data_IF_314508716687
#
_entry.id   IF_314508716687
#
_cell.length_a   1.000
_cell.length_b   1.000
_cell.length_c   1.000
_cell.angle_alpha   90.00
_cell.angle_beta   90.00
_cell.angle_gamma   90.00
#
_symmetry.space_group_name_H-M   'P 1'
#
loop_
_entity.id
_entity.type
_entity.pdbx_description
1 polymer ?
#
# COMPACT_ATOMS: atom_id res chain seq x y z
N UNK A 1 11.25 21.13 55.23
CA UNK A 1 11.86 20.78 53.49
C UNK A 1 10.44 19.73 53.72
N UNK A 2 9.83 20.22 53.00
CA UNK A 2 8.28 18.91 51.88
C UNK A 2 9.27 18.67 50.93
N UNK A 3 9.18 17.02 50.94
CA UNK A 3 9.34 16.46 49.67
C UNK A 3 8.58 16.83 48.21
N UNK A 4 9.55 17.24 47.02
CA UNK A 4 8.90 18.08 45.94
C UNK A 4 7.73 16.92 45.55
N UNK A 5 6.62 16.23 45.25
CA UNK A 5 5.90 15.78 44.35
C UNK A 5 6.23 15.37 43.12
N UNK A 6 6.90 13.97 42.96
CA UNK A 6 6.78 13.31 41.65
C UNK A 6 5.95 13.81 40.54
N UNK A 7 6.59 14.52 39.66
CA UNK A 7 5.85 15.22 38.58
C UNK A 7 5.02 13.57 37.51
N UNK A 8 3.69 12.85 38.14
CA UNK A 8 3.96 11.47 36.91
C UNK A 8 2.85 12.26 35.81
N UNK A 9 2.31 13.07 36.42
CA UNK A 9 1.31 13.91 35.24
C UNK A 9 1.63 14.25 33.85
N UNK A 10 3.24 14.51 33.71
CA UNK A 10 3.53 15.20 32.90
C UNK A 10 3.97 14.17 31.83
N UNK A 11 4.41 13.21 32.13
CA UNK A 11 4.89 11.61 31.78
C UNK A 11 3.41 11.14 30.83
N UNK A 12 2.10 11.48 31.26
CA UNK A 12 1.02 10.42 30.51
C UNK A 12 0.89 10.79 29.50
N UNK A 13 0.65 12.16 28.86
CA UNK A 13 0.87 12.73 27.60
C UNK A 13 1.02 12.23 26.59
N UNK A 14 2.62 12.48 26.82
CA UNK A 14 4.26 12.03 26.11
C UNK A 14 3.47 10.89 25.29
N UNK A 15 3.56 9.87 26.34
CA UNK A 15 3.27 8.35 25.83
C UNK A 15 1.70 7.97 24.82
N UNK A 16 0.77 9.52 24.90
CA UNK A 16 -0.41 8.95 24.10
C UNK A 16 0.07 9.43 22.67
N UNK A 17 0.83 10.24 22.34
CA UNK A 17 1.83 10.87 21.23
C UNK A 17 1.93 10.13 19.85
N UNK A 18 2.62 8.98 20.60
CA UNK A 18 3.42 8.48 19.43
C UNK A 18 2.97 7.27 18.86
N UNK A 19 1.33 6.64 19.54
CA UNK A 19 0.97 6.02 18.18
C UNK A 19 0.40 6.26 17.32
N UNK A 20 -0.04 7.64 17.14
CA UNK A 20 -1.51 8.81 16.73
C UNK A 20 -0.05 8.69 15.22
N UNK A 21 1.10 9.27 15.30
CA UNK A 21 1.86 9.73 14.08
C UNK A 21 1.73 8.43 13.11
N UNK A 22 1.46 7.07 13.43
CA UNK A 22 1.56 6.41 12.68
C UNK A 22 0.91 5.62 12.21
N UNK A 23 -0.44 6.11 12.08
CA UNK A 23 -1.63 6.04 11.70
C UNK A 23 -1.99 7.07 10.31
N UNK A 24 -1.05 8.02 10.45
CA UNK A 24 -1.06 9.45 9.32
C UNK A 24 -0.47 8.59 7.86
N UNK A 25 0.37 7.72 7.80
CA UNK A 25 1.13 7.20 6.31
C UNK A 25 0.10 6.50 6.52
N UNK A 26 -1.45 6.60 6.51
CA UNK A 26 -2.08 5.71 5.46
C UNK A 26 -1.73 5.57 3.62
N UNK A 27 -0.52 5.45 3.59
CA UNK A 27 -0.65 4.45 2.15
C UNK A 27 -1.56 2.87 2.50
N UNK A 28 -2.20 2.99 0.93
CA UNK A 28 -2.63 1.67 0.80
C UNK A 28 -1.27 0.61 1.17
N UNK A 29 -1.99 -0.48 1.89
CA UNK A 29 -1.29 -1.46 2.57
C UNK A 29 -0.55 -2.01 1.27
N UNK A 30 0.52 -2.61 1.49
CA UNK A 30 1.35 -3.82 -0.08
C UNK A 30 0.58 -4.93 -0.30
N UNK A 31 -0.07 -5.31 1.00
CA UNK A 31 -1.24 -6.56 0.41
C UNK A 31 -2.32 -5.67 -0.72
N UNK A 32 -2.84 -4.91 -0.20
CA UNK A 32 -3.75 -4.18 -1.02
C UNK A 32 -2.90 -3.55 -2.54
N UNK A 33 -1.88 -3.00 -2.20
CA UNK A 33 -1.14 -3.13 -3.49
C UNK A 33 -0.90 -4.35 -4.12
N UNK A 34 -0.69 -5.01 -3.35
CA UNK A 34 -0.83 -6.86 -4.29
C UNK A 34 -2.43 -7.49 -4.88
N UNK A 35 -2.97 -7.41 -4.34
CA UNK A 35 -4.74 -7.70 -4.61
C UNK A 35 -5.05 -6.84 -5.46
N UNK A 36 -4.73 -5.88 -5.59
CA UNK A 36 -5.06 -4.64 -6.76
C UNK A 36 -4.96 -4.58 -8.36
N UNK A 37 -3.18 -4.94 -8.13
CA UNK A 37 -2.30 -4.91 -9.08
C UNK A 37 -1.45 -5.86 -9.74
N UNK A 38 -1.40 -7.15 -8.95
CA UNK A 38 -0.23 -8.06 -9.40
C UNK A 38 -0.87 -9.05 -9.77
N UNK A 39 -1.09 -9.46 -11.07
CA UNK A 39 -1.47 -11.06 -12.04
C UNK A 39 -0.58 -11.72 -12.49
N UNK A 40 0.48 -12.37 -11.74
CA UNK A 40 1.24 -13.22 -12.30
C UNK A 40 1.51 -14.33 -12.08
N UNK A 41 1.40 -15.66 -12.71
CA UNK A 41 1.26 -15.67 -14.47
C UNK A 41 -0.09 -14.72 -14.88
N UNK A 42 -0.04 -14.46 -15.89
CA UNK A 42 -1.33 -14.10 -16.76
C UNK A 42 -2.23 -14.90 -16.88
N UNK A 43 -3.54 -14.76 -16.40
CA UNK A 43 -5.09 -15.79 -16.50
C UNK A 43 -5.19 -16.09 -17.86
N UNK A 44 -5.27 -16.95 -18.88
CA UNK A 44 -5.94 -16.72 -20.37
C UNK A 44 -7.24 -16.39 -19.82
N UNK A 45 -7.46 -15.56 -20.81
CA UNK A 45 -9.08 -14.91 -21.05
C UNK A 45 -9.32 -15.26 -22.98
N UNK A 46 -10.36 -15.05 -23.61
CA UNK A 46 -10.93 -14.84 -24.88
C UNK A 46 -10.46 -13.42 -25.54
N UNK A 47 -10.33 -12.96 -24.74
CA UNK A 47 -9.68 -11.25 -25.70
C UNK A 47 -9.33 -10.23 -23.78
N UNK A 48 -8.47 -9.36 -24.29
CA UNK A 48 -8.15 -8.61 -23.36
C UNK A 48 -9.36 -7.52 -22.94
N UNK A 49 -10.31 -7.58 -23.80
CA UNK A 49 -10.89 -6.86 -22.45
C UNK A 49 -12.36 -7.44 -21.36
N UNK A 50 -12.29 -8.84 -22.12
CA UNK A 50 -12.62 -9.90 -21.38
C UNK A 50 -12.03 -10.40 -19.86
N UNK A 51 -10.29 -9.88 -20.06
CA UNK A 51 -9.51 -10.22 -19.31
C UNK A 51 -9.64 -8.88 -17.91
N UNK A 52 -9.80 -7.82 -18.59
CA UNK A 52 -9.94 -6.44 -18.05
C UNK A 52 -11.47 -6.95 -16.73
N UNK A 53 -12.19 -7.24 -17.78
CA UNK A 53 -13.97 -7.39 -16.64
C UNK A 53 -13.65 -8.17 -15.68
N UNK A 54 -13.20 -9.60 -16.15
CA UNK A 54 -12.81 -10.42 -15.23
C UNK A 54 -12.02 -10.29 -13.94
N UNK A 55 -10.79 -9.83 -14.76
CA UNK A 55 -9.72 -9.33 -13.13
C UNK A 55 -10.26 -8.25 -12.15
N UNK A 56 -11.08 -6.73 -12.91
CA UNK A 56 -11.62 -5.89 -12.04
C UNK A 56 -12.81 -6.54 -10.95
N UNK A 57 -13.56 -7.82 -11.57
CA UNK A 57 -14.63 -8.33 -10.71
C UNK A 57 -13.89 -9.05 -9.82
N UNK A 58 -12.82 -9.99 -9.98
CA UNK A 58 -12.54 -11.07 -9.21
C UNK A 58 -11.37 -10.02 -8.24
N UNK A 59 -10.97 -9.55 -8.51
CA UNK A 59 -10.13 -8.84 -7.54
C UNK A 59 -11.21 -7.53 -6.67
N UNK A 60 -12.74 -7.65 -6.85
CA UNK A 60 -13.68 -6.69 -6.02
C UNK A 60 -13.30 -5.20 -6.31
N UNK A 61 -12.97 -4.71 -7.63
CA UNK A 61 -12.54 -3.28 -7.66
C UNK A 61 -13.72 -2.45 -8.83
N UNK A 62 -14.75 -3.11 -8.60
CA UNK A 62 -16.29 -3.02 -8.81
C UNK A 62 -17.55 -2.74 -7.91
N UNK A 63 -16.73 -2.86 -6.22
CA UNK A 63 -17.41 -2.83 -5.16
C UNK A 63 -16.74 -1.88 -4.90
N UNK A 64 -18.06 -1.38 -3.40
CA UNK A 64 -18.79 -0.64 -3.58
C UNK A 64 -18.97 0.68 -4.97
N UNK A 65 -17.80 1.22 -6.04
CA UNK A 65 -17.65 1.32 -6.63
C UNK A 65 -17.16 1.24 -7.79
N UNK A 66 -17.64 1.61 -9.07
CA UNK A 66 -15.94 1.31 -10.04
C UNK A 66 -15.36 1.58 -10.55
N UNK A 67 -13.77 1.13 -9.73
CA UNK A 67 -12.50 1.81 -10.51
C UNK A 67 -12.27 2.08 -12.09
N UNK A 68 -12.36 3.44 -12.21
CA UNK A 68 -12.32 3.64 -13.81
C UNK A 68 -10.52 3.20 -14.47
N UNK A 69 -9.76 3.30 -13.63
CA UNK A 69 -8.58 2.88 -14.16
C UNK A 69 -7.85 1.73 -13.54
N UNK A 70 -6.87 0.71 -13.79
CA UNK A 70 -6.49 0.27 -13.00
C UNK A 70 -5.64 -1.23 -13.90
N UNK A 71 -4.25 -1.06 -13.54
CA UNK A 71 -3.06 -2.10 -14.51
C UNK A 71 -2.82 -2.83 -13.44
N UNK A 72 -2.88 -4.10 -14.17
CA UNK A 72 -2.13 -5.21 -14.00
C UNK A 72 -0.83 -5.75 -14.53
N UNK A 73 0.03 -6.08 -13.33
CA UNK A 73 1.52 -6.02 -13.27
C UNK A 73 1.72 -7.97 -13.58
N UNK A 74 2.28 -8.41 -15.09
CA UNK A 74 2.74 -9.64 -14.93
C UNK A 74 4.03 -10.00 -14.57
N UNK A 75 4.29 -9.61 -13.08
CA UNK A 75 5.49 -10.14 -13.13
C UNK A 75 5.77 -10.82 -11.69
N UNK A 76 7.25 -11.26 -10.93
CA UNK A 76 6.72 -11.57 -10.10
C UNK A 76 6.88 -10.53 -9.02
N UNK A 77 6.34 -10.94 -7.94
CA UNK A 77 5.86 -9.42 -6.42
C UNK A 77 7.50 -9.21 -6.25
N UNK A 78 8.73 -10.03 -5.74
CA UNK A 78 10.00 -9.61 -5.48
C UNK A 78 10.78 -9.15 -6.97
N UNK A 79 10.26 -9.11 -7.97
CA UNK A 79 10.71 -8.15 -8.99
C UNK A 79 10.32 -6.86 -8.98
N UNK A 80 9.14 -6.36 -8.78
CA UNK A 80 7.98 -5.73 -8.43
C UNK A 80 8.54 -4.62 -7.39
N UNK A 81 9.16 -5.47 -6.51
CA UNK A 81 9.44 -4.80 -4.96
C UNK A 81 11.13 -4.46 -4.94
N UNK A 82 11.80 -5.12 -6.40
CA UNK A 82 12.77 -4.28 -6.74
C UNK A 82 12.92 -3.28 -7.31
N UNK A 83 12.24 -2.41 -7.50
CA UNK A 83 11.97 -1.52 -8.05
C UNK A 83 12.25 -0.50 -7.31
N UNK A 84 12.14 -0.78 -5.82
CA UNK A 84 11.95 0.79 -4.77
C UNK A 84 13.37 0.58 -4.22
N UNK A 85 14.08 -0.28 -4.92
CA UNK A 85 15.66 -0.63 -4.75
C UNK A 85 16.57 -0.56 -5.77
N UNK A 86 17.87 -0.93 -5.73
CA UNK A 86 18.40 -1.09 -6.85
C UNK A 86 18.02 -1.82 -8.44
N UNK A 87 16.92 -1.94 -8.23
CA UNK A 87 15.99 -2.44 -9.51
C UNK A 87 15.22 -1.45 -10.07
N UNK A 88 15.05 -0.19 -9.31
CA UNK A 88 14.38 1.18 -10.20
C UNK A 88 15.37 2.33 -10.02
N UNK A 89 14.90 3.12 -10.72
CA UNK A 89 15.59 5.10 -10.43
C UNK A 89 14.49 6.05 -9.93
N UNK A 90 15.29 6.01 -9.12
CA UNK A 90 14.23 7.24 -8.38
C UNK A 90 14.21 8.33 -9.16
N UNK A 91 12.80 9.17 -8.81
CA UNK A 91 12.00 9.98 -9.56
C UNK A 91 11.93 11.35 -8.72
N UNK A 92 11.04 11.23 -7.72
CA UNK A 92 10.84 12.08 -6.55
C UNK A 92 10.01 11.40 -5.35
N UNK A 93 9.84 12.04 -4.23
CA UNK A 93 10.03 11.66 -3.41
C UNK A 93 9.17 10.01 -3.24
N UNK A 94 8.43 9.27 -2.70
CA UNK A 94 8.52 7.73 -2.55
C UNK A 94 8.39 6.87 -4.38
N UNK A 95 8.85 7.93 -5.50
CA UNK A 95 8.39 7.33 -6.75
C UNK A 95 9.43 6.68 -7.12
N UNK A 96 9.62 5.43 -7.93
CA UNK A 96 10.29 4.71 -8.39
C UNK A 96 10.00 4.36 -9.86
N UNK A 97 10.68 4.57 -10.99
CA UNK A 97 10.57 4.36 -12.29
C UNK A 97 11.64 2.51 -12.68
N UNK A 98 11.11 1.28 -13.00
CA UNK A 98 11.62 0.38 -13.51
C UNK A 98 12.54 0.47 -14.45
#
# INVERSE_FOLDING_TARGET
MAPRGSHPALLLPLVLLTPGLAQLSEGTSYSHFLSQHIEFPKSSASSDQNYCKLMMQHRDLTHPFCITSNTFIQAPTNQVQGVCSSGGKWVCDNIYNS
#
